data_IF_693656817258
#
_entry.id   IF_693656817258
#
_cell.length_a   1.000
_cell.length_b   1.000
_cell.length_c   1.000
_cell.angle_alpha   90.00
_cell.angle_beta   90.00
_cell.angle_gamma   90.00
#
_symmetry.space_group_name_H-M   'P 1'
#
loop_
_entity.id
_entity.type
_entity.pdbx_description
1 polymer ?
#
# COMPACT_ATOMS: atom_id res chain seq x y z
N UNK A 1 -7.39 -6.68 6.97
CA UNK A 1 -7.29 -5.14 7.60
C UNK A 1 -7.26 -4.02 6.61
N UNK A 2 -8.84 -3.35 7.05
CA UNK A 2 -8.98 -2.50 6.19
C UNK A 2 -8.60 -0.94 6.86
N UNK A 3 -8.06 0.66 6.04
CA UNK A 3 -7.46 1.99 6.61
C UNK A 3 -7.68 2.52 5.18
N UNK A 4 -6.73 3.50 5.36
CA UNK A 4 -6.64 5.14 4.26
C UNK A 4 -5.23 4.75 4.73
N UNK A 5 -4.74 5.18 3.62
CA UNK A 5 -3.15 6.30 3.20
C UNK A 5 -3.37 7.95 4.19
N UNK A 6 -2.61 7.90 4.91
CA UNK A 6 -2.28 9.09 6.02
C UNK A 6 -2.15 10.50 4.70
N UNK A 7 -2.98 10.64 3.82
CA UNK A 7 -2.45 12.11 3.20
C UNK A 7 -2.30 11.63 1.28
N UNK A 8 -1.54 12.23 0.77
CA UNK A 8 -1.54 11.83 -0.67
C UNK A 8 -0.84 10.59 -0.59
N UNK A 9 -1.31 9.79 -1.77
CA UNK A 9 -1.02 8.72 -2.79
C UNK A 9 -0.58 9.11 -4.29
N UNK A 10 1.12 8.89 -4.62
CA UNK A 10 1.05 8.93 -5.95
C UNK A 10 1.71 7.55 -6.48
N UNK A 11 1.39 6.94 -6.12
CA UNK A 11 2.02 5.79 -6.31
C UNK A 11 2.55 4.61 -6.43
N UNK A 12 3.22 3.58 -7.34
CA UNK A 12 4.25 2.68 -6.58
C UNK A 12 5.51 2.75 -7.35
N UNK A 13 6.75 3.13 -6.58
CA UNK A 13 7.73 3.46 -7.53
C UNK A 13 8.57 2.22 -6.69
N UNK A 14 8.58 1.02 -6.14
CA UNK A 14 9.45 0.15 -5.75
C UNK A 14 9.83 -0.06 -4.58
N UNK A 15 10.08 1.19 -3.86
CA UNK A 15 10.11 1.13 -2.67
C UNK A 15 9.18 1.67 -1.84
N UNK A 16 8.21 2.30 -2.21
CA UNK A 16 7.45 3.00 -1.97
C UNK A 16 6.28 2.75 0.33
N UNK A 17 6.75 4.02 0.55
CA UNK A 17 6.37 3.74 1.72
C UNK A 17 4.99 4.13 2.14
N UNK A 18 3.74 3.51 2.55
CA UNK A 18 2.71 3.85 2.90
C UNK A 18 2.21 3.95 4.43
N UNK A 19 2.06 5.25 5.26
CA UNK A 19 2.00 5.43 6.32
C UNK A 19 0.15 6.10 6.51
N UNK A 20 -0.32 4.63 6.66
CA UNK A 20 -1.70 4.54 7.53
C UNK A 20 -2.71 5.53 8.41
N UNK A 21 -3.79 5.19 8.02
CA UNK A 21 -4.55 6.30 9.23
C UNK A 21 -4.54 5.83 10.36
N UNK A 22 -4.49 4.65 10.90
CA UNK A 22 -4.68 3.74 11.44
C UNK A 22 -3.29 3.46 12.63
N UNK A 23 -2.02 4.15 12.04
CA UNK A 23 -0.28 4.49 12.46
C UNK A 23 0.21 3.53 12.18
N UNK A 24 -0.16 2.72 11.06
CA UNK A 24 0.65 1.26 10.52
C UNK A 24 1.39 1.89 9.93
N UNK A 25 2.89 1.47 9.30
CA UNK A 25 3.67 2.02 8.27
C UNK A 25 4.04 0.41 7.65
N UNK A 26 4.07 -0.10 6.08
CA UNK A 26 3.93 -0.77 5.40
C UNK A 26 5.07 0.04 4.46
N UNK A 27 6.20 -0.94 3.83
CA UNK A 27 6.75 -0.76 2.37
C UNK A 27 6.81 -1.85 1.67
N UNK A 28 6.89 -1.00 0.18
CA UNK A 28 6.68 -2.29 -0.84
C UNK A 28 7.80 -3.08 -0.88
N UNK A 29 7.48 -4.83 -1.25
CA UNK A 29 8.55 -5.36 -1.24
C UNK A 29 8.61 -5.79 -2.41
N UNK A 30 7.54 -5.76 -3.36
CA UNK A 30 8.00 -5.87 -4.79
C UNK A 30 7.99 -5.47 -5.96
N UNK A 31 8.88 -5.63 -6.83
CA UNK A 31 9.22 -4.42 -7.86
C UNK A 31 8.46 -3.76 -8.51
N UNK A 32 7.48 -2.88 -8.68
CA UNK A 32 6.19 -2.48 -9.20
C UNK A 32 6.18 -1.36 -9.46
N UNK A 33 6.37 -0.35 -10.76
CA UNK A 33 6.10 0.66 -11.07
C UNK A 33 4.78 1.00 -11.68
N UNK A 34 3.97 2.19 -10.88
CA UNK A 34 2.65 2.61 -11.16
C UNK A 34 2.68 3.42 -10.91
N UNK A 35 2.40 4.51 -11.61
CA UNK A 35 1.98 5.90 -11.39
C UNK A 35 0.31 6.07 -10.97
N UNK A 36 -0.14 6.78 -9.68
CA UNK A 36 -1.67 6.71 -9.28
C UNK A 36 -1.64 7.81 -8.59
N UNK A 37 -2.63 9.02 -9.10
CA UNK A 37 -2.38 10.06 -7.37
C UNK A 37 -3.87 9.73 -6.90
N UNK A 38 -4.09 10.01 -5.62
CA UNK A 38 -5.33 9.72 -4.41
C UNK A 38 -4.94 10.42 -3.51
N UNK A 39 -5.60 11.21 -3.35
CA UNK A 39 -5.76 11.51 -1.72
C UNK A 39 -6.80 10.83 -0.45
N UNK A 40 -5.58 10.55 0.34
CA UNK A 40 -6.53 9.19 1.00
C UNK A 40 -6.96 8.47 0.59
N UNK A 41 -6.48 7.20 -0.31
CA UNK A 41 -7.64 6.15 -1.07
C UNK A 41 -7.61 4.89 0.09
N UNK A 42 -8.71 4.33 0.11
CA UNK A 42 -8.81 3.15 0.81
C UNK A 42 -8.09 2.00 0.65
N UNK A 43 -7.54 1.20 1.80
CA UNK A 43 -6.49 0.40 1.56
C UNK A 43 -7.45 -0.84 2.34
N UNK A 44 -6.85 -2.05 1.79
CA UNK A 44 -6.88 -3.55 2.30
C UNK A 44 -5.76 -3.74 1.97
N UNK A 45 -5.09 -4.53 3.70
CA UNK A 45 -3.12 -4.91 3.55
C UNK A 45 -4.44 -6.69 4.18
N UNK A 46 -3.81 -7.89 3.88
CA UNK A 46 -4.06 -9.16 3.77
C UNK A 46 -2.73 -9.84 3.19
N UNK A 47 -2.63 -11.29 4.16
CA UNK A 47 -1.71 -12.06 4.11
C UNK A 47 -2.55 -12.75 2.46
N UNK A 48 -0.72 -13.13 2.08
CA UNK A 48 -1.21 -14.46 0.31
C UNK A 48 0.02 -14.62 0.21
N UNK A 49 -0.38 -16.44 0.50
CA UNK A 49 1.27 -16.75 -0.16
C UNK A 49 1.78 -16.82 1.46
N UNK A 50 2.13 -16.84 2.65
CA UNK A 50 2.90 -16.48 3.19
C UNK A 50 3.18 -14.67 3.55
N UNK A 51 3.27 -13.89 2.14
CA UNK A 51 3.36 -12.70 2.02
C UNK A 51 2.28 -11.65 2.42
N UNK A 52 2.29 -10.49 2.77
CA UNK A 52 1.86 -9.60 2.87
C UNK A 52 1.63 -8.74 1.69
N UNK A 53 0.02 -8.34 1.26
CA UNK A 53 0.24 -7.44 -0.10
C UNK A 53 -1.14 -6.18 0.29
N UNK A 54 -1.08 -5.23 -0.28
CA UNK A 54 -1.79 -4.12 -0.41
C UNK A 54 -2.31 -3.66 -1.43
N UNK A 55 -3.75 -3.87 -1.38
CA UNK A 55 -4.57 -3.31 -2.17
C UNK A 55 -4.68 -2.34 -2.51
N UNK A 56 -4.88 -0.95 -3.19
CA UNK A 56 -5.00 0.49 -3.22
C UNK A 56 -6.33 0.70 -3.70
N UNK A 57 -7.56 1.65 -3.14
CA UNK A 57 -8.33 1.95 -4.02
C UNK A 57 -8.23 2.76 -5.54
N UNK A 58 -8.73 2.40 -6.03
CA UNK A 58 -8.52 2.67 -7.74
C UNK A 58 -7.34 2.54 -8.68
N UNK A 59 -6.50 1.16 -7.65
CA UNK A 59 -5.15 0.74 -8.38
C UNK A 59 -6.17 -1.31 -8.54
N UNK A 60 -5.99 -1.73 -10.17
CA UNK A 60 -6.26 -3.14 -9.60
C UNK A 60 -5.40 -4.13 -9.18
N UNK A 61 -4.13 -3.90 -9.30
CA UNK A 61 -2.99 -4.07 -8.88
C UNK A 61 -2.82 -4.33 -6.86
N UNK A 62 -2.71 -5.83 -6.59
CA UNK A 62 -2.28 -5.82 -5.30
C UNK A 62 -0.74 -5.83 -4.83
N UNK A 63 0.24 -5.63 -4.44
CA UNK A 63 1.32 -5.24 -4.59
C UNK A 63 1.93 -5.63 -2.72
N UNK A 64 2.82 -6.97 -3.29
CA UNK A 64 3.91 -7.10 -2.03
C UNK A 64 4.15 -5.43 -0.94
N UNK A 65 4.25 -6.33 0.58
CA UNK A 65 4.51 -5.27 1.25
C UNK A 65 4.79 -5.94 2.61
N UNK A 66 6.22 -5.52 3.21
CA UNK A 66 6.59 -5.70 4.91
C UNK A 66 6.06 -4.67 5.51
N UNK A 67 5.78 -5.10 6.87
CA UNK A 67 5.27 -4.23 8.14
C UNK A 67 6.52 -3.26 8.57
N UNK A 68 6.81 -2.55 8.75
CA UNK A 68 8.02 -1.43 9.09
C UNK A 68 7.43 -0.98 10.66
N UNK A 69 6.49 -0.66 11.03
CA UNK A 69 5.56 0.28 12.41
C UNK A 69 4.40 -0.41 12.46
#
# INVERSE_FOLDING_TARGET
MESYVDGEFSGFEGETVLKLANGQIWQQSEYWYHYHYSYSPKVIVFQSNGQYKIQVEGIEKSVGVTRIK
#
